data_IF_952213180344
#
_entry.id   IF_952213180344
#
_cell.length_a   1.000
_cell.length_b   1.000
_cell.length_c   1.000
_cell.angle_alpha   90.00
_cell.angle_beta   90.00
_cell.angle_gamma   90.00
#
_symmetry.space_group_name_H-M   'P 1'
#
loop_
_entity.id
_entity.type
_entity.pdbx_description
1 polymer ?
#
# COMPACT_ATOMS: atom_id res chain seq x y z
N UNK A 1 -39.69 1.72 -14.12
CA UNK A 1 -38.68 -0.05 -14.37
C UNK A 1 -36.93 0.50 -13.50
N UNK A 2 -36.21 1.55 -13.61
CA UNK A 2 -34.62 1.67 -13.72
C UNK A 2 -34.44 1.88 -12.18
N UNK A 3 -35.47 3.20 -11.80
CA UNK A 3 -35.66 3.24 -10.33
C UNK A 3 -36.09 2.44 -9.08
N UNK A 4 -36.63 1.42 -9.51
CA UNK A 4 -36.97 -0.14 -8.60
C UNK A 4 -35.69 -0.76 -8.84
N UNK A 5 -35.09 -1.11 -9.93
CA UNK A 5 -33.66 -1.85 -10.41
C UNK A 5 -32.93 -1.37 -9.24
N UNK A 6 -32.57 -0.20 -9.19
CA UNK A 6 -31.80 0.89 -8.44
C UNK A 6 -32.27 0.69 -6.79
N UNK A 7 -33.20 0.81 -6.57
CA UNK A 7 -33.64 0.07 -4.97
C UNK A 7 -33.83 -1.04 -4.82
N UNK A 8 -33.83 -2.07 -5.44
CA UNK A 8 -33.53 -3.63 -5.58
C UNK A 8 -31.66 -3.72 -5.29
N UNK A 9 -31.41 -2.97 -5.88
CA UNK A 9 -29.45 -3.25 -6.17
C UNK A 9 -29.28 -2.81 -4.92
N UNK A 10 -29.50 -1.69 -4.51
CA UNK A 10 -29.06 -0.82 -2.93
C UNK A 10 -29.40 -1.73 -1.67
N UNK A 11 -30.96 -2.25 -1.68
CA UNK A 11 -31.33 -2.96 -0.67
C UNK A 11 -30.60 -4.52 -0.48
N UNK A 12 -30.18 -4.77 -1.91
CA UNK A 12 -29.34 -6.17 -1.74
C UNK A 12 -27.49 -5.69 -1.21
N UNK A 13 -26.97 -4.86 -1.16
CA UNK A 13 -25.75 -4.77 -0.91
C UNK A 13 -25.06 -5.37 0.20
N UNK A 14 -25.57 -4.86 1.10
CA UNK A 14 -25.70 -5.68 2.94
C UNK A 14 -25.50 -7.37 2.77
N UNK A 15 -26.13 -8.03 1.64
CA UNK A 15 -26.24 -9.06 1.51
C UNK A 15 -25.17 -9.91 0.89
N UNK A 16 -24.40 -9.01 -0.05
CA UNK A 16 -24.12 -9.49 -0.99
C UNK A 16 -22.48 -8.72 -0.35
N UNK A 17 -22.29 -8.23 0.00
CA UNK A 17 -20.94 -7.29 -0.05
C UNK A 17 -20.12 -8.63 1.11
N UNK A 18 -20.40 -9.56 1.92
CA UNK A 18 -19.60 -9.91 2.84
C UNK A 18 -19.09 -11.36 2.04
N UNK A 19 -19.86 -11.88 1.04
CA UNK A 19 -19.36 -12.81 0.25
C UNK A 19 -18.59 -12.27 -0.86
N UNK A 20 -18.57 -11.09 -1.69
CA UNK A 20 -18.46 -10.73 -2.31
C UNK A 20 -16.57 -10.20 -1.79
N UNK A 21 -16.66 -9.60 -0.67
CA UNK A 21 -15.45 -9.15 -0.16
C UNK A 21 -14.38 -10.44 0.29
N UNK A 22 -15.18 -11.87 0.92
CA UNK A 22 -14.42 -12.59 1.23
C UNK A 22 -13.79 -13.62 -0.12
N UNK A 23 -14.34 -13.39 -1.14
CA UNK A 23 -14.16 -14.07 -2.69
C UNK A 23 -12.56 -12.89 -3.27
N UNK A 24 -12.84 -11.62 -3.02
CA UNK A 24 -11.73 -10.76 -3.13
C UNK A 24 -10.48 -10.91 -2.63
N UNK A 25 -10.71 -11.13 -1.40
CA UNK A 25 -9.80 -11.35 -0.29
C UNK A 25 -8.77 -12.22 -0.76
N UNK A 26 -9.45 -13.42 -1.34
CA UNK A 26 -8.88 -14.73 -1.58
C UNK A 26 -8.26 -15.16 -3.34
N UNK A 27 -9.43 -14.38 -3.82
CA UNK A 27 -8.50 -14.62 -5.39
C UNK A 27 -8.11 -13.28 -5.89
N UNK A 28 -6.71 -13.45 -6.90
CA UNK A 28 -6.11 -12.49 -7.29
C UNK A 28 -6.83 -12.18 -8.77
N UNK A 29 -7.35 -13.95 -9.24
CA UNK A 29 -8.05 -13.67 -10.21
C UNK A 29 -9.20 -13.06 -10.65
N UNK A 30 -10.23 -13.26 -9.66
CA UNK A 30 -11.00 -12.32 -9.60
C UNK A 30 -10.94 -10.76 -9.29
N UNK A 31 -10.04 -10.68 -8.69
CA UNK A 31 -9.88 -9.59 -8.68
C UNK A 31 -8.89 -8.22 -9.92
N UNK A 32 -8.66 -9.00 -10.81
CA UNK A 32 -8.04 -8.95 -12.31
C UNK A 32 -9.16 -9.07 -13.09
N UNK A 33 -9.86 -10.07 -13.09
CA UNK A 33 -11.37 -9.97 -14.03
C UNK A 33 -12.17 -9.04 -14.03
N UNK A 34 -12.43 -8.29 -12.97
CA UNK A 34 -13.44 -7.62 -12.80
C UNK A 34 -12.92 -5.95 -11.76
N UNK A 35 -12.26 -6.11 -11.35
CA UNK A 35 -11.31 -4.90 -10.70
C UNK A 35 -11.57 -3.74 -11.74
N UNK A 36 -11.13 -3.64 -12.96
CA UNK A 36 -11.47 -2.49 -13.24
C UNK A 36 -12.55 -2.10 -13.69
N UNK A 37 -13.40 -2.74 -14.33
CA UNK A 37 -15.16 -2.59 -14.60
C UNK A 37 -15.91 -2.29 -13.74
N UNK A 38 -15.82 -2.93 -11.99
CA UNK A 38 -16.13 -2.46 -10.74
C UNK A 38 -15.56 -1.52 -9.57
N UNK A 39 -14.14 -1.06 -10.09
CA UNK A 39 -13.69 -0.76 -9.20
C UNK A 39 -14.63 1.24 -8.97
N UNK A 40 -14.60 1.44 -10.30
CA UNK A 40 -15.27 2.72 -10.35
C UNK A 40 -16.23 2.99 -9.88
N UNK A 41 -17.19 2.20 -10.06
CA UNK A 41 -18.88 2.09 -9.30
C UNK A 41 -18.67 2.06 -7.77
N UNK A 42 -17.90 1.15 -6.95
CA UNK A 42 -17.99 0.87 -6.16
C UNK A 42 -16.79 2.12 -5.22
N UNK A 43 -16.02 3.04 -6.10
CA UNK A 43 -15.60 4.25 -5.46
C UNK A 43 -16.84 5.43 -5.12
N UNK A 44 -17.69 5.12 -6.38
CA UNK A 44 -18.60 5.92 -6.34
C UNK A 44 -19.68 5.71 -4.71
N UNK A 45 -19.78 4.97 -4.82
CA UNK A 45 -20.55 4.09 -3.27
C UNK A 45 -20.00 4.61 -1.96
N UNK A 46 -18.62 4.09 -2.27
CA UNK A 46 -17.87 4.84 -1.26
C UNK A 46 -17.57 6.11 -0.79
N UNK A 47 -18.12 7.26 -1.41
CA UNK A 47 -17.94 8.67 -1.58
C UNK A 47 -19.29 8.96 -0.99
N UNK A 48 -19.90 7.87 -0.98
CA UNK A 48 -21.47 8.30 0.17
C UNK A 48 -21.07 8.65 1.44
N UNK A 49 -19.75 8.21 1.68
CA UNK A 49 -19.41 8.01 3.60
C UNK A 49 -19.72 6.86 4.08
N UNK A 50 -20.59 5.94 3.55
CA UNK A 50 -21.22 4.63 4.25
C UNK A 50 -19.74 4.04 4.70
N UNK A 51 -18.94 3.89 5.69
CA UNK A 51 -18.32 3.00 6.36
C UNK A 51 -18.06 1.36 6.08
N UNK A 52 -19.18 0.62 5.77
CA UNK A 52 -19.44 -0.78 5.53
C UNK A 52 -19.46 -0.41 4.08
N UNK A 53 -19.30 0.31 3.23
CA UNK A 53 -19.30 -0.15 1.36
C UNK A 53 -17.98 0.39 1.23
N UNK A 54 -17.01 0.92 2.35
CA UNK A 54 -15.57 1.19 1.93
C UNK A 54 -14.44 -0.09 1.23
N UNK A 55 -15.13 -1.70 1.68
CA UNK A 55 -14.04 -2.23 1.86
C UNK A 55 -14.05 -2.96 0.87
N UNK A 56 -15.49 -2.62 -0.49
CA UNK A 56 -15.09 -3.26 -1.72
C UNK A 56 -14.30 -2.66 -2.59
N UNK A 57 -14.43 -1.62 -2.62
CA UNK A 57 -13.80 -0.39 -2.97
C UNK A 57 -12.10 -0.93 -2.90
N UNK A 58 -11.54 -1.18 -1.43
CA UNK A 58 -10.37 -0.98 -1.03
C UNK A 58 -9.69 -2.22 -1.59
N UNK A 59 -10.69 -3.19 -1.62
CA UNK A 59 -10.52 -4.79 -1.77
C UNK A 59 -10.40 -4.97 -3.20
N UNK A 60 -10.74 -4.16 -4.24
CA UNK A 60 -10.75 -3.96 -5.75
C UNK A 60 -9.30 -3.45 -6.00
N UNK A 61 -9.00 -2.56 -5.13
CA UNK A 61 -8.09 -1.24 -5.08
C UNK A 61 -6.38 -2.37 -4.99
N UNK A 62 -6.65 -3.08 -4.35
CA UNK A 62 -5.35 -3.80 -3.90
C UNK A 62 -4.70 -4.23 -5.12
N UNK A 63 -3.41 -3.67 -5.68
CA UNK A 63 -2.48 -4.14 -6.48
C UNK A 63 -1.79 -5.32 -6.05
N UNK A 64 -1.82 -6.07 -7.46
CA UNK A 64 -1.34 -7.53 -7.34
C UNK A 64 -0.07 -7.72 -8.34
N UNK A 65 0.72 -7.60 -7.64
CA UNK A 65 2.15 -8.04 -8.46
C UNK A 65 3.08 -6.49 -8.95
N UNK A 66 2.37 -5.60 -8.48
CA UNK A 66 2.37 -4.24 -9.37
C UNK A 66 3.90 -3.96 -8.50
N UNK A 67 4.76 -2.97 -9.58
CA UNK A 67 6.34 -2.78 -9.14
C UNK A 67 6.15 -1.27 -8.99
N UNK A 68 6.19 -0.96 -7.91
CA UNK A 68 6.50 0.44 -7.30
C UNK A 68 8.08 0.91 -7.53
N UNK A 69 8.61 1.69 -7.92
CA UNK A 69 9.41 2.80 -7.97
C UNK A 69 9.98 3.46 -6.68
N UNK A 70 10.69 3.12 -5.78
CA UNK A 70 10.81 3.32 -4.44
C UNK A 70 12.25 4.70 -3.85
N UNK A 71 12.00 5.52 -3.80
CA UNK A 71 13.29 6.57 -3.65
C UNK A 71 13.56 6.91 -2.12
N UNK A 72 14.22 6.33 -1.56
CA UNK A 72 14.49 6.62 -0.20
C UNK A 72 15.65 7.91 -0.15
N UNK A 73 15.06 9.03 -0.04
CA UNK A 73 15.24 10.93 -0.05
C UNK A 73 16.12 10.93 0.80
N UNK A 74 16.84 10.72 2.27
CA UNK A 74 17.78 10.55 2.96
C UNK A 74 18.68 10.39 2.75
N UNK A 75 18.74 9.03 2.25
CA UNK A 75 20.26 8.03 1.09
C UNK A 75 20.31 8.82 -0.59
N UNK A 76 19.42 9.50 -1.18
CA UNK A 76 19.34 9.60 -2.57
C UNK A 76 19.44 8.04 -3.07
N UNK A 77 18.94 7.04 -2.67
CA UNK A 77 18.62 5.70 -2.92
C UNK A 77 17.07 5.14 -3.77
N UNK A 78 17.33 4.88 -4.71
CA UNK A 78 16.51 4.01 -5.50
C UNK A 78 16.22 2.92 -5.53
N UNK A 79 14.86 2.05 -5.27
CA UNK A 79 14.51 0.57 -5.70
C UNK A 79 13.68 0.37 -6.45
N UNK A 80 13.28 -0.81 -6.77
CA UNK A 80 12.03 -1.41 -7.34
C UNK A 80 11.86 -2.54 -6.84
N UNK A 81 10.39 -2.33 -5.83
CA UNK A 81 9.77 -2.99 -5.21
C UNK A 81 8.16 -4.22 -5.93
N UNK A 82 8.48 -5.03 -5.70
CA UNK A 82 7.22 -5.16 -6.15
C UNK A 82 6.50 -6.14 -5.39
N UNK A 83 4.85 -5.78 -5.00
CA UNK A 83 4.28 -5.62 -3.98
C UNK A 83 2.46 -6.57 -4.52
N UNK A 84 2.17 -6.86 -3.63
CA UNK A 84 0.82 -7.83 -3.43
C UNK A 84 -0.35 -7.86 -2.85
N UNK A 85 -1.13 -7.84 -2.63
CA UNK A 85 -1.97 -8.14 -1.44
C UNK A 85 -2.33 -7.20 -0.07
N UNK A 86 -2.14 -5.63 -0.40
CA UNK A 86 -1.68 -4.80 0.71
C UNK A 86 -3.30 -4.14 0.87
N UNK A 87 -3.40 -4.35 1.99
CA UNK A 87 -4.68 -3.57 2.16
C UNK A 87 -4.83 -2.26 2.60
N UNK A 88 -3.51 -1.33 3.06
CA UNK A 88 -3.72 -0.36 3.52
C UNK A 88 -2.16 0.07 3.64
N UNK A 89 -1.73 1.24 3.75
CA UNK A 89 -0.35 1.60 4.05
C UNK A 89 0.33 1.42 5.19
N UNK A 90 -0.57 1.19 6.65
CA UNK A 90 -0.17 0.90 7.40
C UNK A 90 0.62 -0.37 7.73
N UNK A 91 0.13 -1.63 6.84
CA UNK A 91 1.15 -3.08 6.07
C UNK A 91 2.36 -2.71 4.95
N UNK A 92 1.84 -1.50 4.09
CA UNK A 92 3.12 -0.91 3.24
C UNK A 92 4.20 -0.95 4.13
N UNK A 93 3.72 0.17 5.04
CA UNK A 93 5.22 0.76 6.06
C UNK A 93 5.70 -0.19 6.75
N UNK A 94 5.11 -1.26 7.29
CA UNK A 94 5.79 -2.42 7.77
C UNK A 94 6.46 -3.32 6.52
N UNK A 95 5.72 -3.42 5.73
CA UNK A 95 6.65 -4.51 4.40
C UNK A 95 7.87 -3.78 4.00
N UNK A 96 7.61 -2.53 3.96
CA UNK A 96 8.86 -1.59 2.83
C UNK A 96 10.23 -1.67 4.19
N UNK A 97 9.68 -1.34 5.28
CA UNK A 97 10.32 -1.21 6.58
C UNK A 97 11.30 -2.62 6.35
N UNK A 98 10.74 -3.71 6.51
CA UNK A 98 11.03 -5.10 6.13
C UNK A 98 11.81 -5.22 5.48
N UNK A 99 11.68 -5.14 3.85
CA UNK A 99 12.68 -4.93 2.84
C UNK A 99 13.92 -4.07 3.02
N UNK A 100 13.48 -2.85 3.39
CA UNK A 100 14.62 -2.18 2.94
C UNK A 100 16.01 -1.91 4.35
N UNK A 101 14.99 -1.66 5.64
CA UNK A 101 15.71 -1.55 6.60
C UNK A 101 16.60 -3.11 7.08
N UNK A 102 15.41 -3.97 7.03
CA UNK A 102 15.70 -5.28 7.59
C UNK A 102 16.82 -6.28 6.48
N UNK A 103 16.74 -5.94 5.23
CA UNK A 103 17.56 -6.05 4.43
C UNK A 103 18.89 -5.18 4.28
N UNK A 104 19.23 -3.97 4.80
CA UNK A 104 20.30 -3.10 5.58
C UNK A 104 21.03 -2.86 3.80
N UNK A 105 19.82 -2.21 3.64
CA UNK A 105 19.82 -1.18 1.78
C UNK A 105 19.41 0.28 2.59
N UNK A 106 19.04 0.89 3.72
CA UNK A 106 18.86 1.88 4.06
C UNK A 106 18.83 2.02 5.23
N UNK A 107 19.42 2.89 6.58
CA UNK A 107 19.30 3.13 7.88
C UNK A 107 18.40 2.97 8.59
N UNK A 108 18.15 2.26 9.47
CA UNK A 108 16.89 2.35 10.55
C UNK A 108 16.78 1.12 11.41
N UNK A 109 15.08 1.08 12.21
CA UNK A 109 15.24 -0.06 12.96
C UNK A 109 14.54 -0.86 12.31
N UNK A 110 15.00 -2.33 11.92
CA UNK A 110 13.51 -3.20 11.58
C UNK A 110 12.52 -3.46 12.10
N UNK A 111 11.44 -3.46 11.19
CA UNK A 111 10.19 -4.34 12.18
C UNK A 111 10.43 -5.65 12.76
N UNK A 112 9.36 -5.76 14.04
CA UNK A 112 9.90 -7.71 14.42
C UNK A 112 9.58 -8.19 13.52
N UNK A 113 10.01 -9.57 13.77
CA UNK A 113 9.50 -10.70 12.80
C UNK A 113 8.50 -10.78 13.34
N UNK A 114 7.00 -10.78 14.27
CA UNK A 114 5.92 -10.99 14.45
C UNK A 114 5.43 -10.13 13.54
N UNK A 115 5.70 -8.95 13.55
CA UNK A 115 5.17 -7.27 12.96
C UNK A 115 4.80 -8.29 11.89
N UNK A 116 6.35 -8.70 10.90
CA UNK A 116 6.21 -9.04 9.74
C UNK A 116 5.52 -10.62 8.98
N UNK A 117 5.59 -11.53 10.03
CA UNK A 117 4.63 -12.79 10.19
C UNK A 117 3.18 -11.92 9.74
N UNK A 118 2.54 -10.91 10.67
CA UNK A 118 1.15 -10.98 10.75
C UNK A 118 0.74 -10.41 9.70
N UNK A 119 1.51 -9.48 9.08
CA UNK A 119 1.43 -9.34 7.52
C UNK A 119 1.82 -10.09 6.56
N UNK A 120 2.42 -10.83 6.43
CA UNK A 120 2.57 -12.18 5.13
C UNK A 120 1.91 -13.27 5.53
N UNK A 121 1.84 -13.48 6.42
CA UNK A 121 1.31 -14.90 6.50
C UNK A 121 -0.01 -15.39 6.17
N UNK A 122 -0.08 -16.65 5.44
CA UNK A 122 -1.22 -17.11 4.90
C UNK A 122 -2.38 -17.31 5.74
N UNK A 123 -2.12 -17.70 6.61
CA UNK A 123 -3.33 -18.09 7.95
C UNK A 123 -3.01 -16.55 8.82
N UNK A 124 -4.51 -15.79 8.50
CA UNK A 124 -4.85 -14.53 9.89
C UNK A 124 -4.43 -14.92 11.26
N UNK A 125 -4.48 -14.13 11.43
CA UNK A 125 -3.91 -14.07 13.35
C UNK A 125 -6.22 -14.23 13.59
N UNK A 126 -5.40 -15.30 14.93
CA UNK A 126 -6.66 -15.75 15.56
C UNK A 126 -7.65 -14.47 16.38
N UNK A 127 -7.87 -13.43 15.93
CA UNK A 127 -8.74 -12.46 16.30
C UNK A 127 -7.66 -11.44 16.05
N UNK A 128 -7.52 -10.20 17.15
CA UNK A 128 -6.86 -8.52 16.98
C UNK A 128 -6.16 -9.41 18.29
N UNK A 129 -4.07 -9.05 17.51
CA UNK A 129 -3.23 -9.31 18.52
C UNK A 129 -2.64 -7.66 19.00
N UNK A 130 -1.91 -8.21 20.00
CA UNK A 130 -1.31 -6.88 20.96
C UNK A 130 -0.17 -6.57 19.96
N UNK A 131 0.00 -6.86 19.06
CA UNK A 131 1.85 -6.70 18.22
C UNK A 131 1.85 -5.19 17.62
N UNK A 132 2.39 -4.52 18.13
CA UNK A 132 2.50 -3.26 17.61
C UNK A 132 4.07 -2.98 16.94
N UNK A 133 3.99 -2.26 15.84
CA UNK A 133 4.82 -1.44 14.45
C UNK A 133 4.80 -0.18 14.66
N UNK A 134 5.83 0.40 14.48
CA UNK A 134 6.66 1.56 14.22
C UNK A 134 6.72 1.86 13.20
N UNK A 135 6.36 2.88 12.21
CA UNK A 135 6.82 3.28 10.92
C UNK A 135 7.92 4.05 10.95
N UNK A 136 8.38 3.40 10.20
CA UNK A 136 10.06 4.27 9.71
C UNK A 136 10.35 5.22 8.69
N UNK A 137 9.33 5.19 7.91
CA UNK A 137 9.22 6.54 7.10
C UNK A 137 8.05 7.42 6.94
N UNK A 138 8.11 8.31 6.49
CA UNK A 138 7.17 8.90 5.54
C UNK A 138 6.73 8.41 4.19
N UNK A 139 5.62 8.40 3.93
CA UNK A 139 5.19 8.27 2.83
C UNK A 139 4.62 9.49 2.05
N UNK A 140 5.65 9.82 0.75
CA UNK A 140 5.05 10.80 0.10
C UNK A 140 4.79 10.67 -1.04
N UNK A 141 4.16 11.18 -2.04
CA UNK A 141 3.63 11.41 -3.37
C UNK A 141 5.15 11.77 -3.99
N UNK A 142 5.40 11.91 -5.08
CA UNK A 142 6.01 12.63 -5.86
C UNK A 142 6.57 14.44 -5.86
N UNK A 143 5.33 14.62 -5.36
CA UNK A 143 5.04 16.23 -5.54
C UNK A 143 5.65 16.73 -4.02
N UNK A 144 5.44 15.90 -3.12
CA UNK A 144 5.76 15.87 -1.94
C UNK A 144 4.38 15.91 -0.40
N UNK A 145 3.06 15.59 -1.32
CA UNK A 145 1.82 15.51 -0.05
C UNK A 145 2.39 14.11 0.10
N UNK A 146 1.65 13.91 1.31
CA UNK A 146 1.44 13.23 2.33
C UNK A 146 0.71 11.77 1.99
N UNK A 147 1.31 10.89 1.62
CA UNK A 147 0.22 9.59 1.64
C UNK A 147 0.23 8.77 3.01
N UNK A 148 -1.54 9.10 3.33
CA UNK A 148 -2.10 9.09 4.55
C UNK A 148 -1.45 6.98 4.96
N UNK A 149 -1.58 6.58 6.10
CA UNK A 149 -1.68 5.18 6.74
C UNK A 149 -3.09 4.40 6.00
N UNK A 150 -4.49 5.29 6.89
CA UNK A 150 -5.30 4.88 6.18
C UNK A 150 -5.65 5.08 4.73
N UNK A 151 -5.32 5.43 3.81
CA UNK A 151 -5.17 4.85 2.68
C UNK A 151 -4.59 3.55 2.31
N UNK A 152 -4.47 3.60 0.52
CA UNK A 152 -4.34 2.43 0.01
C UNK A 152 -2.81 2.89 -1.08
N UNK A 153 -2.03 1.64 -0.93
CA UNK A 153 -1.01 1.71 -2.22
C UNK A 153 -1.51 1.73 -3.55
N UNK A 154 -2.70 2.08 -4.31
CA UNK A 154 -3.16 2.31 -4.90
C UNK A 154 -3.65 3.55 -5.23
N UNK A 155 -3.66 4.63 -4.26
CA UNK A 155 -3.19 5.80 -3.99
C UNK A 155 -1.65 6.86 -4.37
N UNK A 156 -0.95 5.71 -4.90
CA UNK A 156 0.81 6.06 -5.06
C UNK A 156 0.55 6.38 -6.32
N UNK A 157 1.17 8.11 -6.54
CA UNK A 157 0.69 8.46 -8.12
C UNK A 157 1.26 7.54 -8.98
N UNK A 158 1.37 7.53 -10.58
CA UNK A 158 1.61 6.91 -11.65
C UNK A 158 2.32 8.06 -11.70
N UNK A 159 3.67 7.88 -12.36
CA UNK A 159 4.72 8.95 -13.20
C UNK A 159 5.33 7.80 -13.95
N UNK A 160 5.49 8.25 -15.58
CA UNK A 160 5.66 7.64 -16.70
C UNK A 160 5.88 6.22 -16.08
N UNK A 161 4.59 5.78 -16.65
CA UNK A 161 4.14 4.45 -16.27
C UNK A 161 4.16 3.82 -15.30
N UNK A 162 5.01 3.94 -14.29
CA UNK A 162 5.36 3.17 -12.90
C UNK A 162 5.31 3.95 -11.65
N UNK A 163 3.87 3.50 -10.62
CA UNK A 163 3.80 4.23 -8.94
C UNK A 163 5.42 4.52 -8.58
N UNK A 164 4.71 5.82 -8.26
CA UNK A 164 6.31 6.26 -7.36
C UNK A 164 5.99 7.11 -6.30
N UNK A 165 7.01 6.48 -5.39
CA UNK A 165 6.56 6.85 -3.75
C UNK A 165 8.00 6.99 -2.97
N UNK A 166 8.27 8.17 -2.78
CA UNK A 166 9.44 9.02 -2.44
C UNK A 166 8.96 8.55 -0.32
N UNK A 167 10.26 8.01 -0.10
CA UNK A 167 10.40 7.78 1.30
C UNK A 167 11.24 8.78 2.20
N UNK A 168 10.40 9.57 2.70
CA UNK A 168 10.82 10.90 3.77
C UNK A 168 11.28 10.16 5.19
N UNK A 169 12.09 11.28 5.46
CA UNK A 169 13.09 10.96 7.39
C UNK A 169 11.30 11.08 8.11
N UNK A 170 10.71 10.42 9.21
CA UNK A 170 9.43 10.49 10.10
C UNK A 170 9.44 11.64 10.17
N UNK A 171 8.28 12.37 10.66
CA UNK A 171 8.43 13.72 11.29
C UNK A 171 8.16 13.40 12.51
N UNK A 172 7.43 12.62 13.18
CA UNK A 172 7.65 11.61 14.67
C UNK A 172 7.15 10.38 14.47
N UNK A 173 7.46 9.58 15.99
CA UNK A 173 6.73 7.92 15.98
C UNK A 173 6.00 7.57 15.90
N UNK A 174 5.44 7.05 15.26
CA UNK A 174 3.94 6.55 14.75
C UNK A 174 4.00 4.99 14.93
N UNK A 175 3.00 4.51 15.90
CA UNK A 175 2.91 2.74 15.90
C UNK A 175 1.45 2.90 15.67
N UNK A 176 1.44 1.90 15.76
CA UNK A 176 -0.15 1.14 15.64
C UNK A 176 -0.17 -0.68 15.55
N UNK A 177 -1.13 -1.29 15.60
CA UNK A 177 -1.42 -2.50 15.80
C UNK A 177 -0.84 -3.38 14.62
N UNK A 178 -0.52 -3.81 14.35
CA UNK A 178 0.42 -4.86 13.34
C UNK A 178 -0.38 -5.68 12.34
N UNK A 179 -1.69 -6.19 12.94
CA UNK A 179 -2.87 -6.63 12.31
C UNK A 179 -3.14 -6.26 10.71
N UNK A 180 -3.18 -7.13 9.97
CA UNK A 180 -3.83 -6.24 8.56
C UNK A 180 -5.54 -5.99 8.64
N UNK A 181 -5.79 -5.03 7.76
CA UNK A 181 -7.19 -4.87 7.12
C UNK A 181 -7.77 -5.78 6.66
N UNK A 182 -7.20 -6.75 5.57
CA UNK A 182 -7.74 -7.17 5.19
C UNK A 182 -7.31 -8.93 6.03
N UNK A 183 -7.93 -9.37 7.42
CA UNK A 183 -6.80 -10.47 7.79
C UNK A 183 -6.62 -11.84 6.93
N UNK A 184 -7.50 -11.78 6.08
CA UNK A 184 -7.24 -13.28 4.84
C UNK A 184 -6.58 -13.04 3.76
N UNK A 185 -6.35 -11.33 3.39
CA UNK A 185 -5.23 -11.00 2.23
C UNK A 185 -3.40 -10.97 2.54
N UNK A 186 -3.14 -11.83 2.28
CA UNK A 186 -1.28 -11.33 2.34
C UNK A 186 -1.08 -10.45 2.33
N UNK A 187 -0.08 -10.20 2.57
CA UNK A 187 0.54 -8.77 2.03
C UNK A 187 1.86 -9.55 1.44
N UNK A 188 2.91 -8.94 0.13
CA UNK A 188 4.12 -9.31 -0.10
C UNK A 188 4.50 -7.76 -0.44
N UNK A 189 5.73 -8.13 -0.60
CA UNK A 189 7.05 -6.59 -0.88
C UNK A 189 8.25 -7.54 -0.36
N UNK A 190 8.59 -7.26 -2.35
CA UNK A 190 9.95 -7.94 -2.86
C UNK A 190 11.01 -7.16 -3.29
N UNK A 191 12.24 -7.01 -2.65
CA UNK A 191 12.84 -6.21 -3.96
C UNK A 191 13.54 -6.67 -4.26
N UNK A 192 12.94 -6.05 -5.67
CA UNK A 192 13.35 -6.73 -7.40
C UNK A 192 14.92 -6.24 -7.88
N UNK A 193 15.15 -5.05 -7.32
CA UNK A 193 16.32 -4.30 -8.06
C UNK A 193 16.88 -3.11 -7.08
N UNK A 194 17.64 -3.18 -6.67
CA UNK A 194 18.39 -1.66 -6.40
C UNK A 194 18.79 -0.77 -7.69
N UNK A 195 18.50 0.28 -7.95
CA UNK A 195 18.90 1.04 -9.08
C UNK A 195 20.49 1.63 -8.88
N UNK A 196 21.13 2.04 -9.51
CA UNK A 196 21.86 2.86 -10.00
C UNK A 196 21.59 4.08 -9.81
N UNK A 197 22.74 4.97 -9.19
CA UNK A 197 22.92 6.26 -8.66
C UNK A 197 21.99 7.01 -9.80
N UNK A 198 22.78 7.17 -10.99
CA UNK A 198 22.03 7.97 -12.27
C UNK A 198 20.92 7.58 -12.52
N UNK A 199 20.23 6.57 -12.34
CA UNK A 199 18.55 6.03 -12.84
C UNK A 199 18.03 6.60 -11.39
N UNK A 200 18.64 6.34 -10.25
CA UNK A 200 17.65 7.11 -9.21
C UNK A 200 17.70 8.60 -9.04
N UNK A 201 18.61 9.43 -9.51
CA UNK A 201 18.73 10.75 -10.02
C UNK A 201 18.15 11.43 -10.53
N UNK A 202 17.37 10.36 -11.79
CA UNK A 202 16.84 11.03 -13.08
C UNK A 202 15.22 10.50 -12.43
N UNK A 203 15.40 9.59 -11.46
CA UNK A 203 13.83 9.49 -10.47
C UNK A 203 13.17 10.35 -9.71
N UNK A 204 14.76 11.26 -9.29
CA UNK A 204 14.14 12.02 -8.12
C UNK A 204 14.15 12.88 -9.18
N UNK A 205 14.41 13.60 -10.26
CA UNK A 205 14.40 14.60 -10.94
C UNK A 205 12.87 14.88 -11.22
N UNK A 206 12.17 14.02 -11.51
CA UNK A 206 10.79 14.07 -11.47
C UNK A 206 9.76 13.90 -10.31
N UNK A 207 10.33 14.40 -9.10
CA UNK A 207 9.71 14.73 -7.87
C UNK A 207 10.04 16.03 -6.84
N UNK A 208 9.45 16.42 -6.58
CA UNK A 208 9.52 18.19 -5.59
C UNK A 208 11.29 17.75 -4.94
N UNK A 209 11.77 16.50 -4.89
CA UNK A 209 12.90 16.51 -4.18
C UNK A 209 14.42 16.67 -5.21
N UNK A 210 13.86 16.93 -6.06
CA UNK A 210 15.19 17.34 -6.84
C UNK A 210 16.07 17.96 -6.21
N UNK A 211 17.50 17.69 -5.82
CA UNK A 211 18.19 18.20 -4.81
C UNK A 211 18.51 18.08 -3.66
N UNK A 212 18.32 16.72 -3.05
CA UNK A 212 18.38 16.36 -1.51
C UNK A 212 19.59 15.12 -1.93
N UNK A 213 20.07 14.93 -2.84
CA UNK A 213 20.88 13.85 -3.44
C UNK A 213 22.42 14.01 -3.56
N UNK A 214 22.97 15.39 -2.53
CA UNK A 214 24.78 15.63 -2.97
C UNK A 214 24.83 16.36 -2.00
N UNK A 215 25.00 15.57 -0.51
CA UNK A 215 26.02 16.15 0.54
C UNK A 215 26.92 15.38 0.81
N UNK A 216 28.16 14.37 0.55
CA UNK A 216 28.51 13.59 1.28
C UNK A 216 29.73 13.00 0.91
N UNK A 217 30.70 14.02 0.50
CA UNK A 217 32.02 14.10 0.40
C UNK A 217 33.36 15.29 0.44
N UNK A 218 33.46 15.09 2.00
CA UNK A 218 34.68 16.11 1.98
C UNK A 218 35.87 15.75 3.24
#
# INVERSE_FOLDING_TARGET
MEATRLALAWCSLETWQPPALAVLCRSVEVRRQYGAALLPACREVAALERHDLKCLAYALAVLDEETLVVLHEPTGTGFEIRIGGIGDNFQLHTLLAHVLIGGGHVPGTAPSAESVRLATDPAPAQGRTETVTTGAFELLAPDGERLWNEGLPDDIPVVEGRRLLVLGEPAYRRGWNADRFFPHLPGTAELTRVLPADEARAWFGRTAFAGSGGVGES
#
